data_IF_475798695329
#
_entry.id   IF_475798695329
#
_cell.length_a   1.000
_cell.length_b   1.000
_cell.length_c   1.000
_cell.angle_alpha   90.00
_cell.angle_beta   90.00
_cell.angle_gamma   90.00
#
_symmetry.space_group_name_H-M   'P 1'
#
loop_
_entity.id
_entity.type
_entity.pdbx_description
1 polymer ?
#
# COMPACT_ATOMS: atom_id res chain seq x y z
N UNK A 1 12.08 -6.56 -23.79
CA UNK A 1 12.69 -4.86 -23.76
C UNK A 1 12.87 -4.49 -22.31
N UNK A 2 11.79 -4.10 -21.59
CA UNK A 2 12.60 -3.76 -20.40
C UNK A 2 13.59 -4.15 -19.30
N UNK A 3 13.12 -5.53 -19.39
CA UNK A 3 14.34 -6.15 -18.98
C UNK A 3 15.05 -6.32 -19.27
N UNK A 4 15.35 -6.38 -20.72
CA UNK A 4 16.62 -6.89 -21.76
C UNK A 4 18.12 -6.34 -21.39
N UNK A 5 18.89 -7.23 -21.21
CA UNK A 5 20.16 -6.73 -21.18
C UNK A 5 20.83 -5.98 -21.75
N UNK A 6 21.15 -4.47 -22.17
CA UNK A 6 22.55 -4.19 -23.00
C UNK A 6 23.35 -3.74 -22.59
N UNK A 7 24.34 -3.23 -23.82
CA UNK A 7 25.92 -2.61 -23.22
C UNK A 7 25.52 -1.41 -22.07
N UNK A 8 24.27 -0.65 -22.11
CA UNK A 8 23.79 0.05 -21.58
C UNK A 8 23.33 0.24 -20.19
N UNK A 9 23.14 -1.28 -19.94
CA UNK A 9 22.61 -2.40 -18.75
C UNK A 9 21.19 -2.61 -19.09
N UNK A 10 20.54 -2.38 -17.84
CA UNK A 10 18.80 -2.73 -18.26
C UNK A 10 17.82 -1.23 -17.71
N UNK A 11 16.99 -1.02 -18.45
CA UNK A 11 16.03 -0.51 -18.23
C UNK A 11 15.46 -0.35 -17.03
N UNK A 12 14.46 -1.17 -16.79
CA UNK A 12 13.60 -1.77 -15.71
C UNK A 12 13.57 -3.15 -15.30
N UNK A 13 13.98 -3.51 -14.03
CA UNK A 13 13.29 -4.78 -13.33
C UNK A 13 11.63 -4.97 -13.11
N UNK A 14 11.21 -5.56 -14.08
CA UNK A 14 9.77 -6.21 -14.43
C UNK A 14 9.30 -6.82 -13.29
N UNK A 15 8.23 -6.72 -12.41
CA UNK A 15 7.14 -7.78 -11.20
C UNK A 15 6.09 -8.26 -11.51
N UNK A 16 5.88 -9.10 -12.11
CA UNK A 16 4.39 -9.32 -12.41
C UNK A 16 3.99 -10.38 -11.64
N UNK A 17 4.26 -10.77 -10.58
CA UNK A 17 3.99 -11.34 -9.44
C UNK A 17 2.56 -10.72 -8.85
N UNK A 18 2.04 -9.71 -9.03
CA UNK A 18 0.62 -9.47 -8.62
C UNK A 18 -0.48 -9.67 -9.34
N UNK A 19 -0.30 -10.44 -10.56
CA UNK A 19 -0.96 -10.39 -11.66
C UNK A 19 -2.30 -11.41 -10.99
N UNK A 20 -3.33 -12.27 -11.73
CA UNK A 20 -4.06 -13.50 -10.97
C UNK A 20 -3.48 -14.80 -11.16
N UNK A 21 -3.35 -15.08 -9.90
CA UNK A 21 -2.77 -16.97 -9.57
C UNK A 21 -1.53 -16.27 -9.77
N UNK A 22 -0.64 -15.16 -9.49
CA UNK A 22 0.78 -15.21 -9.57
C UNK A 22 1.21 -15.86 -10.73
N UNK A 23 2.53 -16.32 -9.88
CA UNK A 23 3.41 -16.55 -11.33
C UNK A 23 3.06 -18.39 -12.12
N UNK A 24 1.86 -18.79 -11.15
CA UNK A 24 1.56 -19.67 -12.12
C UNK A 24 0.11 -18.88 -13.14
N UNK A 25 -0.16 -17.98 -13.20
CA UNK A 25 -1.33 -17.36 -14.09
C UNK A 25 -0.38 -17.02 -15.75
N UNK A 26 -1.59 -16.89 -16.36
CA UNK A 26 -1.25 -16.20 -17.53
C UNK A 26 -1.00 -14.72 -17.18
N UNK A 27 0.02 -14.34 -18.09
CA UNK A 27 0.94 -12.74 -18.25
C UNK A 27 0.01 -11.81 -18.94
N UNK A 28 -0.69 -12.25 -19.33
CA UNK A 28 -2.48 -11.16 -19.55
C UNK A 28 -3.63 -12.33 -19.40
N UNK A 29 -4.72 -11.20 -18.93
CA UNK A 29 -6.08 -11.63 -19.25
C UNK A 29 -7.19 -11.11 -19.74
N UNK A 30 -8.25 -11.49 -19.57
CA UNK A 30 -9.44 -10.54 -20.22
C UNK A 30 -10.04 -9.56 -19.12
N UNK A 31 -10.84 -8.12 -19.72
CA UNK A 31 -11.05 -7.74 -18.17
C UNK A 31 -12.69 -8.83 -17.38
N UNK A 32 -13.23 -9.42 -18.20
CA UNK A 32 -14.09 -10.24 -17.67
C UNK A 32 -13.41 -11.23 -16.23
N UNK A 33 -12.30 -11.92 -17.19
CA UNK A 33 -11.74 -12.81 -15.97
C UNK A 33 -11.09 -12.25 -15.35
N UNK A 34 -10.03 -11.33 -15.30
CA UNK A 34 -9.86 -10.27 -14.07
C UNK A 34 -11.09 -9.68 -13.31
N UNK A 35 -11.99 -9.52 -13.70
CA UNK A 35 -13.00 -8.86 -12.73
C UNK A 35 -13.69 -10.31 -11.70
N UNK A 36 -14.14 -11.48 -12.67
CA UNK A 36 -14.21 -12.90 -11.85
C UNK A 36 -13.53 -13.04 -10.86
N UNK A 37 -12.22 -13.29 -11.13
CA UNK A 37 -10.97 -13.41 -10.70
C UNK A 37 -11.03 -12.69 -9.19
N UNK A 38 -11.17 -11.30 -9.35
CA UNK A 38 -11.00 -10.26 -8.17
C UNK A 38 -12.21 -10.26 -7.29
N UNK A 39 -13.44 -10.83 -7.92
CA UNK A 39 -14.90 -11.35 -6.68
C UNK A 39 -14.59 -12.40 -6.61
N UNK A 40 -14.40 -13.30 -7.11
CA UNK A 40 -14.50 -14.68 -6.48
C UNK A 40 -13.10 -15.28 -6.10
N UNK A 41 -12.45 -14.88 -5.89
CA UNK A 41 -10.89 -15.99 -5.61
C UNK A 41 -9.86 -15.08 -5.23
N UNK A 42 -9.51 -13.53 -5.35
CA UNK A 42 -9.06 -12.91 -4.88
C UNK A 42 -8.81 -12.66 -3.41
N UNK A 43 -7.56 -12.70 -2.87
CA UNK A 43 -7.38 -13.10 -1.29
C UNK A 43 -7.55 -11.21 -0.93
N UNK A 44 -7.65 -11.02 0.67
CA UNK A 44 -7.39 -9.65 0.80
C UNK A 44 -6.64 -9.11 0.32
N UNK A 45 -5.20 -9.25 0.54
CA UNK A 45 -3.79 -9.15 0.36
C UNK A 45 -3.68 -8.48 -1.05
N UNK A 46 -4.34 -9.01 -2.24
CA UNK A 46 -4.88 -8.66 -3.67
C UNK A 46 -5.42 -7.21 -3.49
N UNK A 47 -6.49 -7.35 -2.75
CA UNK A 47 -7.26 -6.55 -2.91
C UNK A 47 -6.56 -5.30 -2.15
N UNK A 48 -5.86 -5.37 -1.01
CA UNK A 48 -4.78 -4.37 -0.39
C UNK A 48 -3.64 -3.73 -1.51
N UNK A 49 -2.90 -4.69 -2.74
CA UNK A 49 -2.23 -4.46 -3.69
C UNK A 49 -3.09 -3.49 -4.45
N UNK A 50 -4.67 -3.65 -4.77
CA UNK A 50 -5.70 -3.30 -5.85
C UNK A 50 -5.48 -1.77 -5.68
N UNK A 51 -5.51 -1.38 -4.17
CA UNK A 51 -6.35 -0.06 -4.12
C UNK A 51 -4.98 0.91 -4.64
N UNK A 52 -3.64 0.66 -4.58
CA UNK A 52 -2.61 1.21 -5.46
C UNK A 52 -2.54 0.65 -6.77
N UNK A 53 -3.11 0.37 -7.68
CA UNK A 53 -3.25 -0.02 -8.91
C UNK A 53 -3.85 0.80 -10.06
N UNK A 54 -3.45 1.23 -10.79
CA UNK A 54 -4.22 2.36 -12.05
C UNK A 54 -3.47 1.80 -13.30
N UNK A 55 -4.19 2.37 -14.46
CA UNK A 55 -3.92 2.15 -15.88
C UNK A 55 -2.68 3.19 -15.86
N UNK A 56 -1.66 2.83 -16.89
CA UNK A 56 -0.49 3.65 -17.30
C UNK A 56 -0.64 3.96 -18.59
N UNK A 57 -0.54 2.96 -19.39
CA UNK A 57 -0.52 2.82 -20.68
C UNK A 57 -1.36 2.20 -21.60
N UNK A 58 -1.92 2.08 -22.57
CA UNK A 58 -3.01 1.18 -23.75
C UNK A 58 -3.98 1.94 -24.39
N UNK A 59 -5.12 1.47 -24.78
CA UNK A 59 -6.54 2.30 -25.08
C UNK A 59 -7.24 2.84 -23.71
N UNK A 60 -7.63 3.94 -23.70
CA UNK A 60 -8.20 4.68 -22.34
C UNK A 60 -9.84 4.00 -22.52
N UNK A 61 -10.33 3.66 -23.48
CA UNK A 61 -11.10 2.69 -23.03
C UNK A 61 -11.78 1.67 -22.11
N UNK A 62 -10.33 0.48 -22.59
CA UNK A 62 -10.04 -0.28 -21.79
C UNK A 62 -9.58 -0.16 -19.87
N UNK A 63 -8.74 1.27 -20.25
CA UNK A 63 -8.72 1.93 -19.15
C UNK A 63 -9.70 2.44 -18.08
N UNK A 64 -10.97 2.47 -19.05
CA UNK A 64 -11.73 2.99 -18.04
C UNK A 64 -12.44 2.02 -17.73
N UNK A 65 -12.49 1.14 -18.10
CA UNK A 65 -13.30 -0.34 -18.07
C UNK A 65 -12.56 -1.04 -16.86
N UNK A 66 -11.10 -1.41 -16.76
CA UNK A 66 -10.32 -1.23 -15.98
C UNK A 66 -10.78 -0.64 -14.73
N UNK A 67 -10.86 0.98 -14.42
CA UNK A 67 -11.47 1.32 -13.26
C UNK A 67 -12.08 1.31 -13.03
N UNK A 68 -13.43 0.86 -13.35
CA UNK A 68 -14.72 0.45 -12.96
C UNK A 68 -14.55 -0.77 -12.51
N UNK A 69 -14.35 -1.35 -12.65
CA UNK A 69 -13.73 -3.12 -12.00
C UNK A 69 -13.08 -2.99 -10.47
N UNK A 70 -11.81 -1.97 -10.64
CA UNK A 70 -11.28 -1.67 -9.72
C UNK A 70 -12.20 -1.40 -8.45
N UNK A 71 -12.75 -0.14 -8.69
CA UNK A 71 -13.56 0.71 -7.87
C UNK A 71 -15.13 -0.03 -7.23
N UNK A 72 -15.14 -0.85 -8.75
CA UNK A 72 -16.39 -1.65 -8.01
C UNK A 72 -15.78 -3.40 -6.98
N UNK A 73 -14.66 -3.86 -7.27
CA UNK A 73 -13.72 -4.85 -6.24
C UNK A 73 -13.53 -3.48 -4.98
N UNK A 74 -12.90 -2.71 -4.56
CA UNK A 74 -12.68 -1.82 -3.36
C UNK A 74 -14.32 -1.60 -3.22
N UNK A 75 -15.08 -0.73 -3.49
CA UNK A 75 -16.35 -1.20 -2.76
C UNK A 75 -17.29 -1.89 -2.44
N UNK A 76 -16.95 -3.47 -2.42
CA UNK A 76 -17.34 -4.71 -2.18
C UNK A 76 -17.50 -4.55 -0.25
N UNK A 77 -18.77 -5.06 -0.36
CA UNK A 77 -19.10 -5.09 1.39
C UNK A 77 -18.38 -5.83 2.13
N UNK A 78 -17.69 -5.76 3.19
CA UNK A 78 -16.71 -6.23 3.95
C UNK A 78 -17.24 -6.31 5.62
N UNK A 79 -16.65 -7.15 6.10
CA UNK A 79 -16.73 -7.09 7.59
C UNK A 79 -15.54 -6.30 8.07
N UNK A 80 -15.63 -5.46 8.48
CA UNK A 80 -14.55 -4.31 9.42
C UNK A 80 -13.66 -5.03 10.52
N UNK A 81 -13.87 -5.72 10.98
CA UNK A 81 -13.43 -6.39 12.24
C UNK A 81 -12.54 -7.40 11.67
N UNK A 82 -13.52 -8.69 10.40
CA UNK A 82 -12.54 -9.77 9.60
C UNK A 82 -11.32 -8.86 9.14
N UNK A 83 -11.66 -7.87 8.11
CA UNK A 83 -10.64 -7.03 7.31
C UNK A 83 -9.40 -6.78 8.24
N UNK A 84 -9.61 -6.14 9.02
CA UNK A 84 -8.86 -5.42 10.39
C UNK A 84 -7.95 -6.51 10.81
N UNK A 85 -8.73 -7.90 11.44
CA UNK A 85 -7.82 -9.17 11.39
C UNK A 85 -7.00 -9.55 10.16
N UNK A 86 -7.47 -9.71 8.90
CA UNK A 86 -6.51 -10.24 7.82
C UNK A 86 -5.68 -9.07 7.67
N UNK A 87 -5.74 -7.81 7.54
CA UNK A 87 -4.71 -6.83 7.45
C UNK A 87 -3.53 -7.00 8.15
N UNK A 88 -3.61 -7.19 9.71
CA UNK A 88 -2.61 -7.49 11.31
C UNK A 88 -2.10 -8.64 11.18
N UNK A 89 -2.73 -9.45 10.40
CA UNK A 89 -1.90 -10.60 10.66
C UNK A 89 -0.94 -10.92 9.22
N UNK A 90 -1.94 -10.38 7.87
CA UNK A 90 -0.74 -10.76 6.87
C UNK A 90 0.75 -9.45 7.28
N UNK A 91 0.21 -8.30 7.82
CA UNK A 91 1.50 -6.84 8.42
C UNK A 91 2.48 -8.01 9.07
N UNK A 92 1.99 -8.93 10.02
CA UNK A 92 2.89 -9.29 10.85
C UNK A 92 3.62 -10.46 10.08
N UNK A 93 2.93 -11.09 9.08
CA UNK A 93 3.66 -12.03 8.32
C UNK A 93 4.81 -11.24 7.60
N UNK A 94 4.63 -10.44 7.01
CA UNK A 94 5.35 -9.43 6.54
C UNK A 94 6.58 -9.10 7.30
N UNK A 95 6.29 -8.27 8.08
CA UNK A 95 6.91 -8.26 9.75
C UNK A 95 8.16 -8.96 9.63
N UNK A 96 7.83 -9.92 10.28
CA UNK A 96 8.55 -11.29 10.50
C UNK A 96 9.70 -12.17 9.58
N UNK A 97 9.40 -11.55 8.21
CA UNK A 97 10.00 -12.05 7.15
C UNK A 97 11.23 -11.10 6.78
N UNK A 98 10.85 -10.01 7.62
CA UNK A 98 12.29 -8.53 7.21
C UNK A 98 12.81 -8.56 8.47
N UNK A 99 12.23 -9.01 9.81
CA UNK A 99 13.03 -8.86 11.28
C UNK A 99 14.33 -9.49 11.46
N UNK A 100 14.98 -8.95 11.92
CA UNK A 100 16.36 -9.56 12.74
C UNK A 100 17.58 -9.29 11.74
N UNK A 101 17.77 -7.96 10.87
CA UNK A 101 18.61 -7.91 10.42
C UNK A 101 19.76 -7.04 10.32
N UNK A 102 19.04 -6.23 11.22
CA UNK A 102 20.02 -4.80 12.07
C UNK A 102 19.65 -4.24 13.28
N UNK A 103 20.56 -3.77 14.00
CA UNK A 103 19.79 -2.65 14.73
C UNK A 103 19.69 -1.04 14.67
N UNK A 104 19.80 -0.99 13.22
CA UNK A 104 18.99 0.00 12.48
C UNK A 104 17.75 0.03 12.23
N UNK A 105 16.57 1.16 12.50
CA UNK A 105 15.29 1.39 12.29
C UNK A 105 15.65 0.96 10.49
N UNK A 106 14.61 -0.27 10.01
CA UNK A 106 14.07 -0.05 8.28
C UNK A 106 13.00 0.76 7.92
N UNK A 107 12.95 1.95 7.54
CA UNK A 107 12.44 2.97 7.18
C UNK A 107 11.02 2.48 6.51
N UNK A 108 11.19 1.07 5.65
CA UNK A 108 9.67 0.11 5.24
C UNK A 108 9.28 -0.39 6.25
N UNK A 109 10.25 -1.50 6.03
CA UNK A 109 9.42 -3.09 7.11
C UNK A 109 9.03 -2.87 8.85
N UNK A 110 10.20 -1.83 9.38
CA UNK A 110 9.88 -1.71 11.16
C UNK A 110 8.74 -1.18 11.27
N UNK A 111 8.28 -1.08 12.58
CA UNK A 111 6.69 -0.37 12.83
C UNK A 111 7.16 0.90 12.80
N UNK A 112 6.58 1.47 12.37
CA UNK A 112 6.15 3.02 12.44
C UNK A 112 6.82 3.66 10.64
N UNK A 113 7.11 2.35 10.18
CA UNK A 113 7.71 2.32 8.68
C UNK A 113 6.34 2.97 7.68
N UNK A 114 7.11 3.11 6.72
CA UNK A 114 6.35 3.33 5.23
C UNK A 114 5.23 2.37 5.00
N UNK A 115 5.16 1.36 5.32
CA UNK A 115 4.74 0.06 5.08
C UNK A 115 3.35 0.22 6.22
N UNK A 116 3.35 0.54 7.08
CA UNK A 116 2.48 0.58 8.27
C UNK A 116 1.37 2.15 7.93
N UNK A 117 2.17 2.60 7.20
CA UNK A 117 0.84 3.71 6.23
C UNK A 117 0.62 3.07 5.21
N UNK A 118 0.94 2.65 4.49
CA UNK A 118 0.64 2.15 3.25
C UNK A 118 -0.64 1.51 3.47
N UNK A 119 -0.45 0.11 4.82
CA UNK A 119 -1.31 -0.60 5.47
C UNK A 119 -2.53 0.03 5.98
N UNK A 120 -2.32 1.23 6.84
CA UNK A 120 -3.84 1.67 7.41
C UNK A 120 -4.52 2.50 6.33
N UNK A 121 -3.69 2.68 4.99
CA UNK A 121 -4.90 3.13 4.06
C UNK A 121 -5.20 2.86 3.44
N UNK A 122 -4.88 1.12 2.78
CA UNK A 122 -5.52 -0.11 2.25
C UNK A 122 -6.29 -0.66 3.01
N UNK A 123 -6.26 -0.35 5.12
CA UNK A 123 -7.31 -0.94 5.23
C UNK A 123 -8.60 0.19 5.55
N UNK A 124 -8.63 1.57 5.32
CA UNK A 124 -9.38 2.25 5.30
C UNK A 124 -10.08 2.49 4.30
N UNK A 125 -9.13 1.97 3.10
CA UNK A 125 -9.97 2.13 1.66
C UNK A 125 -10.98 0.97 1.63
N UNK A 126 -10.44 -0.38 2.01
CA UNK A 126 -11.27 -1.65 1.96
C UNK A 126 -12.53 -1.72 2.90
N UNK A 127 -11.96 -0.92 3.83
CA UNK A 127 -13.14 -0.82 4.93
C UNK A 127 -14.21 0.11 4.91
N UNK A 128 -14.06 1.18 4.23
CA UNK A 128 -14.71 1.98 4.13
C UNK A 128 -15.05 2.83 2.69
N UNK A 129 -14.50 2.51 1.28
CA UNK A 129 -14.97 2.82 0.10
C UNK A 129 -16.85 2.38 -0.13
N UNK A 130 -17.03 1.47 0.47
CA UNK A 130 -18.42 1.11 0.26
C UNK A 130 -19.47 2.31 0.35
N UNK A 131 -18.73 2.90 1.89
CA UNK A 131 -19.95 3.86 2.31
C UNK A 131 -19.26 5.47 1.66
N UNK A 132 -17.95 5.33 1.47
CA UNK A 132 -17.53 6.89 1.02
C UNK A 132 -16.74 6.71 -0.37
N UNK A 133 -17.08 6.29 -1.60
CA UNK A 133 -16.96 5.82 -2.69
C UNK A 133 -15.82 6.91 -3.49
N UNK A 134 -15.32 8.15 -2.57
CA UNK A 134 -13.96 8.54 -3.05
C UNK A 134 -12.70 8.43 -2.40
N UNK A 135 -12.68 7.44 -1.77
CA UNK A 135 -11.73 6.72 -1.23
C UNK A 135 -10.84 5.58 -2.05
N UNK A 136 -11.87 5.28 -3.08
CA UNK A 136 -11.11 4.23 -4.29
C UNK A 136 -10.22 5.38 -5.30
N UNK A 137 -10.18 6.90 -5.01
CA UNK A 137 -9.14 7.95 -5.76
C UNK A 137 -7.42 6.96 -5.83
N UNK A 138 -7.07 7.19 -6.82
CA UNK A 138 -5.42 6.65 -6.84
C UNK A 138 -4.91 8.01 -6.92
N UNK A 139 -5.29 8.62 -4.93
CA UNK A 139 -4.56 10.08 -4.72
C UNK A 139 -3.28 10.06 -4.09
N UNK A 140 -2.56 8.67 -3.87
CA UNK A 140 -1.47 8.79 -3.51
C UNK A 140 -1.83 8.68 -1.27
N UNK A 141 -0.87 8.10 -1.10
CA UNK A 141 -1.42 8.18 0.37
C UNK A 141 -1.55 9.31 1.71
N UNK A 142 -1.13 10.50 1.40
CA UNK A 142 -0.97 11.40 2.32
C UNK A 142 -2.52 12.67 1.97
N UNK A 143 -2.88 12.15 0.84
CA UNK A 143 -4.18 12.63 0.37
C UNK A 143 -5.50 11.90 0.68
N UNK A 144 -4.90 10.40 0.76
CA UNK A 144 -6.06 9.53 1.52
C UNK A 144 -6.01 9.42 2.71
N UNK A 145 -4.76 9.71 3.30
CA UNK A 145 -5.12 10.32 4.75
C UNK A 145 -5.71 11.17 5.10
N UNK A 146 -5.69 12.60 4.73
CA UNK A 146 -6.39 13.60 4.61
C UNK A 146 -7.64 13.49 5.07
N UNK A 147 -8.07 12.86 3.75
CA UNK A 147 -9.55 12.71 2.98
C UNK A 147 -10.20 11.74 4.25
N UNK A 148 -9.29 10.77 4.61
CA UNK A 148 -9.94 9.32 5.68
C UNK A 148 -10.14 10.89 7.23
N UNK A 149 -9.41 11.38 7.12
CA UNK A 149 -9.45 12.51 8.28
C UNK A 149 -10.70 13.71 8.37
N UNK A 150 -11.08 14.57 7.32
CA UNK A 150 -12.02 14.75 6.60
C UNK A 150 -13.34 14.12 6.74
N UNK A 151 -13.78 12.66 6.52
CA UNK A 151 -14.30 12.31 6.76
C UNK A 151 -14.82 11.49 7.96
N UNK A 152 -13.63 12.09 9.23
CA UNK A 152 -13.90 11.15 10.67
C UNK A 152 -13.80 10.50 11.05
N UNK A 153 -13.14 9.08 9.80
CA UNK A 153 -12.75 7.98 9.61
C UNK A 153 -11.26 7.98 10.61
N UNK A 154 -10.75 8.80 10.95
CA UNK A 154 -9.27 8.69 11.97
C UNK A 154 -9.71 10.22 12.83
N UNK A 155 -9.17 10.42 13.74
CA UNK A 155 -8.47 11.92 13.76
C UNK A 155 -7.49 12.84 13.04
N UNK A 156 -8.15 14.42 12.47
CA UNK A 156 -7.50 14.68 11.04
C UNK A 156 -6.31 15.34 11.69
N UNK A 157 -6.44 15.80 12.67
CA UNK A 157 -4.92 16.09 13.66
C UNK A 157 -3.93 15.20 13.12
N UNK A 158 -4.18 13.46 13.83
CA UNK A 158 -3.08 12.76 13.38
C UNK A 158 -3.16 12.27 12.38
N UNK A 159 -4.04 12.11 11.13
CA UNK A 159 -4.23 12.65 9.65
C UNK A 159 -2.85 12.97 9.27
N UNK A 160 -3.08 14.33 9.40
CA UNK A 160 -1.84 15.20 8.99
C UNK A 160 -0.37 15.14 9.47
N UNK A 161 -0.44 14.76 10.91
CA UNK A 161 0.63 14.77 11.65
C UNK A 161 1.33 13.34 11.10
N UNK A 162 0.73 12.23 10.38
CA UNK A 162 0.81 11.06 9.77
C UNK A 162 1.24 11.01 8.46
N UNK A 163 0.79 11.90 7.48
CA UNK A 163 1.04 12.55 6.60
C UNK A 163 2.35 13.05 6.22
N UNK A 164 3.02 14.03 7.28
CA UNK A 164 4.07 14.74 7.54
C UNK A 164 5.37 13.48 7.35
N UNK A 165 4.86 12.68 8.80
CA UNK A 165 5.86 11.21 8.54
C UNK A 165 6.00 10.73 7.61
N UNK A 166 5.20 10.42 6.82
CA UNK A 166 5.33 9.86 5.52
C UNK A 166 6.34 10.95 4.43
N UNK A 167 6.03 11.84 4.48
CA UNK A 167 7.31 12.74 3.74
C UNK A 167 8.73 12.67 4.06
N UNK A 168 8.27 12.85 5.69
CA UNK A 168 10.17 12.42 6.27
C UNK A 168 10.22 11.17 5.78
N UNK A 169 9.75 10.13 6.34
CA UNK A 169 10.49 8.73 5.80
C UNK A 169 10.63 8.28 4.49
N UNK A 170 10.06 9.48 3.59
CA UNK A 170 10.40 8.93 2.08
C UNK A 170 11.64 9.95 1.47
N UNK A 171 12.03 11.09 2.22
CA UNK A 171 13.18 11.89 2.35
C UNK A 171 14.14 11.19 3.03
N UNK A 172 14.41 10.38 3.86
CA UNK A 172 15.21 9.55 4.43
C UNK A 172 15.26 8.65 3.80
N UNK A 173 14.80 7.88 3.19
CA UNK A 173 14.43 6.79 2.24
C UNK A 173 15.38 6.87 1.16
N UNK A 174 15.05 8.12 0.40
CA UNK A 174 15.60 9.21 -0.67
C UNK A 174 16.98 9.53 -0.76
N UNK A 175 17.51 10.01 0.68
CA UNK A 175 18.67 10.21 1.32
C UNK A 175 19.76 9.15 1.14
N UNK A 176 19.38 7.65 1.86
CA UNK A 176 20.05 6.77 1.59
C UNK A 176 20.27 6.33 0.50
N UNK A 177 19.14 6.20 -0.56
CA UNK A 177 19.21 5.44 -1.90
C UNK A 177 20.20 6.51 -2.82
N UNK A 178 20.48 7.79 -2.35
CA UNK A 178 21.43 8.47 -2.92
C UNK A 178 22.64 8.45 -2.79
N UNK A 179 22.80 8.07 -1.63
CA UNK A 179 25.06 7.55 -1.00
C UNK A 179 24.31 6.00 -1.00
N UNK A 180 23.40 5.28 -1.51
CA UNK A 180 24.00 4.11 -2.03
C UNK A 180 23.99 2.44 -0.68
N UNK A 181 23.10 3.19 -0.03
CA UNK A 181 22.91 2.92 1.26
C UNK A 181 21.55 2.16 1.29
N UNK A 182 21.62 1.23 2.39
CA UNK A 182 20.18 0.24 2.70
C UNK A 182 19.28 1.78 3.24
N UNK A 183 17.61 1.25 3.02
CA UNK A 183 17.07 2.15 4.01
C UNK A 183 17.07 2.03 5.17
N UNK A 184 17.90 2.13 5.74
CA UNK A 184 17.94 2.12 7.40
C UNK A 184 18.30 3.38 8.30
N UNK A 185 18.07 3.75 8.95
CA UNK A 185 18.95 4.81 9.80
C UNK A 185 18.92 4.91 11.03
N UNK A 186 19.01 5.07 12.07
CA UNK A 186 19.88 5.36 13.36
C UNK A 186 17.89 5.53 14.01
N UNK A 187 17.40 4.80 15.28
CA UNK A 187 16.50 4.94 15.75
C UNK A 187 16.16 6.39 16.34
N UNK A 188 17.02 7.39 16.58
CA UNK A 188 16.92 8.54 17.04
C UNK A 188 16.63 9.55 15.73
N UNK A 189 16.81 9.02 15.02
CA UNK A 189 17.25 10.25 13.37
C UNK A 189 15.33 9.88 13.04
N UNK A 190 15.10 8.41 12.99
CA UNK A 190 13.66 8.57 12.64
C UNK A 190 12.43 8.60 13.99
N UNK A 191 12.70 9.09 14.82
CA UNK A 191 11.98 8.75 16.22
C UNK A 191 10.37 9.92 15.52
N UNK A 192 11.19 10.97 15.34
CA UNK A 192 9.92 11.92 15.35
C UNK A 192 9.00 11.96 14.33
N UNK A 193 9.60 11.06 13.11
CA UNK A 193 8.44 10.98 11.89
C UNK A 193 7.98 9.16 12.49
N UNK A 194 8.27 8.84 13.54
CA UNK A 194 7.82 7.40 13.53
C UNK A 194 6.66 7.28 14.55
N UNK A 195 6.64 8.57 15.64
CA UNK A 195 5.81 8.59 16.51
C UNK A 195 4.44 8.73 15.93
N UNK A 196 4.04 9.69 14.98
CA UNK A 196 2.46 9.80 14.85
C UNK A 196 2.02 8.59 13.36
N UNK A 197 2.71 8.24 13.27
CA UNK A 197 2.92 6.51 11.99
C UNK A 197 2.12 5.50 13.53
N UNK A 198 2.87 5.45 14.52
CA UNK A 198 2.51 4.46 15.36
C UNK A 198 1.32 5.17 16.85
N UNK A 199 1.15 6.14 16.71
CA UNK A 199 -0.12 6.58 17.24
C UNK A 199 -1.33 6.31 16.18
N UNK A 200 -1.31 6.62 15.35
CA UNK A 200 -2.07 6.63 14.17
C UNK A 200 -2.93 4.96 13.92
N UNK A 201 -1.51 4.08 14.13
CA UNK A 201 -1.48 2.71 13.92
C UNK A 201 -2.55 2.04 14.92
N UNK A 202 -1.78 2.75 16.57
CA UNK A 202 -3.14 2.74 17.64
C UNK A 202 -4.26 2.53 17.42
N UNK A 203 -4.43 3.82 17.07
CA UNK A 203 -6.09 4.63 17.13
C UNK A 203 -6.72 3.35 15.82
N UNK A 204 -6.42 3.22 15.14
CA UNK A 204 -7.14 2.35 14.18
C UNK A 204 -7.10 1.04 14.50
N UNK A 205 -6.25 0.13 15.15
CA UNK A 205 -5.87 -1.48 15.31
C UNK A 205 -5.91 -1.37 16.57
N UNK A 206 -5.34 -0.82 17.57
CA UNK A 206 -5.73 -0.79 19.02
C UNK A 206 -4.34 -1.86 19.32
N UNK A 207 -3.32 -1.72 18.62
CA UNK A 207 -2.34 -2.66 18.78
C UNK A 207 -0.81 -2.17 18.46
N UNK A 208 -0.06 -2.23 19.91
CA UNK A 208 1.36 -1.73 19.73
C UNK A 208 2.32 -2.62 19.19
#
# INVERSE_FOLDING_TARGET
>A
WLSSQTAAGKLFETDLRLRPNGDSGLIACSLEAFRKYQLESAWVWEHQALTRARFTAGDPALGAAFERIRCEVLRMPRDVEKLRTDVLEMRAKMRSAHSGKSSQFDLKHDHGGLIDVEFLIQYLVLGYAQTYPELTGNLGNIALLRMAGELGLIPADLAAACGDSYRSLRHLQHRQRLNDLASRVSLHEAESARTPVIALWQQVFGTT
#
